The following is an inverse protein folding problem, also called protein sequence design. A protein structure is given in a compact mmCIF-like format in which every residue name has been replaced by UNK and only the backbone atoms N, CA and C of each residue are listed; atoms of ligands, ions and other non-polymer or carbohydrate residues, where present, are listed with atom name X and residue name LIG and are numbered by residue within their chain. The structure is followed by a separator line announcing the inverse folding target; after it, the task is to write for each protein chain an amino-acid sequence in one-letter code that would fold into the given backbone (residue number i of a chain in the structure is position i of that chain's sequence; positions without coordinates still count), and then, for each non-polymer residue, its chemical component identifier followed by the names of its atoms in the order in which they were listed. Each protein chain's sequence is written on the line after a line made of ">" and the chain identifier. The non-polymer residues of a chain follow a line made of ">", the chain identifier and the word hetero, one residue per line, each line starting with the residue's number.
data_IF_960066571070
#
_entry.id   IF_960066571070
#
_cell.length_a   1.000
_cell.length_b   1.000
_cell.length_c   1.000
_cell.angle_alpha   90.00
_cell.angle_beta   90.00
_cell.angle_gamma   90.00
#
_symmetry.space_group_name_H-M   'P 1'
#
loop_
_entity.id
_entity.type
_entity.pdbx_description
1 polymer ?
#
# COMPACT_ATOMS: atom_id res chain seq x y z
N UNK A 1 -3.86 10.64 32.35
CA UNK A 1 -3.59 12.04 32.11
C UNK A 1 -4.10 12.20 30.41
N UNK A 2 -4.79 13.44 30.94
CA UNK A 2 -5.41 13.78 29.17
C UNK A 2 -3.90 14.20 28.21
N UNK A 3 -3.91 13.55 26.92
CA UNK A 3 -3.21 13.83 25.79
C UNK A 3 -2.91 15.72 25.93
N UNK A 4 -1.66 16.34 25.58
CA UNK A 4 -1.66 17.67 24.82
C UNK A 4 -2.36 17.96 23.57
N UNK A 5 -3.10 18.80 23.47
CA UNK A 5 -3.37 19.32 22.51
C UNK A 5 -2.53 19.15 20.95
N UNK A 6 -1.11 19.28 21.14
CA UNK A 6 -0.18 19.18 20.35
C UNK A 6 0.57 18.17 19.80
N UNK A 7 0.01 16.92 20.97
CA UNK A 7 0.66 15.49 20.71
C UNK A 7 -0.66 15.18 19.66
N UNK A 8 -1.82 15.50 20.10
CA UNK A 8 -2.91 15.08 19.22
C UNK A 8 -2.98 15.40 18.09
N UNK A 9 -2.30 16.86 17.73
CA UNK A 9 -2.36 17.23 16.42
C UNK A 9 -1.19 17.11 15.97
N UNK A 10 -0.12 16.47 16.16
CA UNK A 10 1.27 15.63 15.44
C UNK A 10 0.93 14.63 15.28
N UNK A 11 0.14 13.57 15.87
CA UNK A 11 -0.64 12.72 15.30
C UNK A 11 -1.25 12.46 14.12
N UNK A 12 -2.18 13.15 14.46
CA UNK A 12 -3.61 13.48 13.13
C UNK A 12 -3.02 13.80 11.89
N UNK A 13 -1.66 14.96 11.97
CA UNK A 13 -0.69 14.79 10.76
C UNK A 13 -0.57 14.17 10.09
N UNK A 14 0.71 13.44 11.02
CA UNK A 14 1.51 12.32 10.22
C UNK A 14 0.79 11.06 9.85
N UNK A 15 -0.74 10.69 10.66
CA UNK A 15 -1.29 9.89 9.87
C UNK A 15 -1.82 10.12 8.71
N UNK A 16 -2.36 11.69 8.16
CA UNK A 16 -2.86 11.82 7.03
C UNK A 16 -1.98 11.71 6.02
N UNK A 17 -0.79 12.10 6.37
CA UNK A 17 0.88 12.54 5.45
C UNK A 17 1.17 11.36 5.28
N UNK A 18 1.04 10.14 6.28
CA UNK A 18 1.66 8.69 5.93
C UNK A 18 0.06 7.93 4.93
N UNK A 19 -0.80 8.22 5.18
CA UNK A 19 -2.24 8.14 4.37
C UNK A 19 -1.87 8.56 2.32
N UNK A 20 -1.37 9.68 2.63
CA UNK A 20 -1.13 10.46 1.19
C UNK A 20 -0.26 9.14 0.44
N UNK A 21 1.01 9.30 1.07
CA UNK A 21 2.28 8.88 0.60
C UNK A 21 1.88 7.19 0.36
N UNK A 22 1.40 6.58 1.14
CA UNK A 22 0.53 4.83 0.67
C UNK A 22 -0.33 4.53 -0.39
N UNK A 23 -1.04 5.59 -0.80
CA UNK A 23 -2.05 5.79 -1.79
C UNK A 23 -1.54 6.22 -2.95
N UNK A 24 -0.13 6.77 -2.85
CA UNK A 24 0.91 6.60 -4.23
C UNK A 24 1.79 5.84 -3.83
N UNK A 25 2.19 4.80 -3.35
CA UNK A 25 3.18 3.30 -3.44
C UNK A 25 4.28 3.83 -3.06
N UNK A 26 4.27 5.45 -2.24
CA UNK A 26 5.21 5.64 -1.61
C UNK A 26 5.94 4.75 -0.45
N UNK A 27 5.99 3.64 -0.29
CA UNK A 27 6.00 3.09 0.75
C UNK A 27 7.50 3.66 1.81
N UNK A 28 8.53 3.44 1.14
CA UNK A 28 9.53 4.21 1.81
C UNK A 28 9.66 5.51 2.38
N UNK A 29 9.07 6.33 1.79
CA UNK A 29 8.20 7.81 2.87
C UNK A 29 7.49 7.35 3.74
N UNK A 30 6.57 6.66 3.40
CA UNK A 30 5.71 6.29 4.48
C UNK A 30 6.31 5.35 5.31
N UNK A 31 7.07 5.15 5.73
CA UNK A 31 7.89 4.00 6.68
C UNK A 31 8.79 5.01 7.80
N UNK A 32 8.89 6.18 7.37
CA UNK A 32 9.56 6.88 8.26
C UNK A 32 8.62 7.81 8.59
N UNK A 33 7.67 8.12 8.19
CA UNK A 33 6.67 8.92 9.03
C UNK A 33 5.79 7.75 9.87
N UNK A 34 5.55 6.31 9.15
CA UNK A 34 5.56 5.44 10.43
C UNK A 34 6.11 5.46 12.07
N UNK A 35 7.73 5.63 11.75
CA UNK A 35 8.19 5.69 12.89
C UNK A 35 8.29 7.02 13.81
N UNK A 36 7.63 8.02 13.20
CA UNK A 36 8.06 8.93 14.04
C UNK A 36 6.34 9.15 14.81
N UNK A 37 5.51 8.33 14.06
CA UNK A 37 4.20 8.95 14.57
C UNK A 37 4.19 7.38 15.85
N UNK A 38 5.11 6.17 15.86
CA UNK A 38 4.78 5.56 16.61
C UNK A 38 5.74 6.02 18.17
N UNK A 39 6.45 7.28 17.83
CA UNK A 39 6.87 7.56 18.73
C UNK A 39 6.53 8.30 19.57
N UNK A 40 5.29 9.29 19.24
CA UNK A 40 4.48 9.98 19.66
C UNK A 40 3.65 9.27 21.00
N UNK A 41 3.88 10.06 22.27
CA UNK A 41 3.41 9.09 23.54
C UNK A 41 3.16 7.75 23.53
N UNK A 42 3.80 6.89 23.70
CA UNK A 42 4.46 5.19 23.50
C UNK A 42 3.69 4.51 24.70
N UNK A 43 3.36 5.00 26.01
CA UNK A 43 2.89 4.86 26.87
C UNK A 43 1.02 5.56 27.04
N UNK A 44 0.62 5.85 25.86
CA UNK A 44 -0.80 6.59 25.62
C UNK A 44 -1.23 5.31 25.41
N UNK A 45 -2.83 4.39 25.98
CA UNK A 45 -3.44 3.16 25.89
C UNK A 45 -4.12 4.08 24.56
N UNK A 46 -4.48 4.64 24.09
CA UNK A 46 -5.65 4.89 23.51
C UNK A 46 -5.02 5.35 22.44
N UNK A 47 -3.91 5.86 21.93
CA UNK A 47 -3.09 6.31 20.55
C UNK A 47 -2.34 4.60 20.78
N UNK A 48 -1.97 4.03 21.34
CA UNK A 48 -1.52 2.44 20.98
C UNK A 48 -2.12 1.46 20.58
N UNK A 49 -3.56 2.09 20.95
CA UNK A 49 -5.20 1.42 19.91
C UNK A 49 -5.11 1.67 18.56
N UNK A 50 -4.82 3.28 18.31
CA UNK A 50 -4.81 3.72 17.07
C UNK A 50 -3.96 3.78 16.30
N UNK A 51 -2.38 3.40 16.65
CA UNK A 51 -1.50 3.03 15.87
C UNK A 51 -1.47 1.49 15.30
N UNK A 52 -2.11 0.75 16.37
CA UNK A 52 -2.14 -0.60 15.56
C UNK A 52 -3.21 -0.94 14.55
N UNK A 53 -4.33 0.31 14.63
CA UNK A 53 -5.53 -0.24 13.90
C UNK A 53 -4.94 0.49 12.30
N UNK A 54 -4.18 1.75 12.37
CA UNK A 54 -3.47 2.00 11.45
C UNK A 54 -2.20 1.42 10.69
N UNK A 55 -1.46 1.22 11.49
CA UNK A 55 -0.46 -0.36 11.32
C UNK A 55 -0.93 -1.55 10.51
N UNK A 56 -2.08 -1.97 11.01
CA UNK A 56 -3.08 -3.24 10.35
C UNK A 56 -3.55 -2.42 8.97
N UNK A 57 -3.90 -0.97 8.65
CA UNK A 57 -4.21 -0.71 7.53
C UNK A 57 -3.34 -0.74 6.55
N UNK A 58 -2.06 -0.25 6.66
CA UNK A 58 -0.87 0.43 6.01
C UNK A 58 -0.27 -0.91 5.49
N UNK A 59 -0.12 -2.56 6.44
CA UNK A 59 0.37 -2.88 6.54
C UNK A 59 -0.59 -4.08 4.90
N UNK A 60 -1.75 -4.22 5.28
CA UNK A 60 -2.88 -4.68 3.89
C UNK A 60 -2.86 -4.10 2.76
N UNK A 61 -2.32 -2.45 2.44
CA UNK A 61 -2.05 -1.74 1.53
C UNK A 61 -0.30 -2.13 0.82
N UNK A 62 0.45 -2.02 1.84
CA UNK A 62 1.64 -2.30 1.41
C UNK A 62 1.74 -3.69 0.70
N UNK A 63 0.94 -4.37 0.96
CA UNK A 63 1.33 -6.40 0.82
C UNK A 63 0.00 -5.97 -0.87
N UNK A 64 -1.00 -4.90 -0.70
CA UNK A 64 -1.43 -5.18 -2.07
C UNK A 64 -0.72 -4.72 -3.16
N UNK A 65 -0.47 -3.61 -3.01
CA UNK A 65 0.73 -2.79 -3.92
C UNK A 65 1.64 -3.63 -4.62
N UNK A 66 2.47 -4.56 -3.50
CA UNK A 66 3.81 -5.35 -3.96
C UNK A 66 3.14 -6.35 -5.24
N UNK A 67 1.85 -6.51 -4.74
CA UNK A 67 0.99 -7.94 -5.56
C UNK A 67 0.85 -7.23 -6.90
N UNK A 68 0.43 -6.13 -6.72
CA UNK A 68 -0.25 -5.65 -7.91
C UNK A 68 1.02 -4.80 -8.69
N UNK A 69 2.32 -4.87 -8.12
CA UNK A 69 4.19 -4.46 -9.12
C UNK A 69 4.71 -5.59 -8.96
N UNK A 70 4.46 -6.97 -8.65
CA UNK A 70 4.58 -8.32 -9.17
C UNK A 70 3.67 -8.19 -9.98
N UNK A 71 2.78 -8.46 -10.22
CA UNK A 71 1.85 -8.76 -11.60
C UNK A 71 2.13 -7.86 -12.94
N UNK A 72 2.10 -6.43 -12.57
CA UNK A 72 2.22 -5.72 -13.70
C UNK A 72 3.51 -6.01 -14.75
N UNK A 73 5.19 -6.44 -13.63
CA UNK A 73 5.94 -7.06 -14.24
C UNK A 73 5.79 -8.20 -14.79
N UNK A 74 5.23 -9.28 -14.20
CA UNK A 74 4.80 -10.55 -15.40
C UNK A 74 3.94 -9.84 -16.67
N UNK A 75 2.82 -9.29 -16.82
CA UNK A 75 2.61 -8.24 -17.67
C UNK A 75 3.84 -8.15 -18.43
N UNK A 76 4.72 -7.16 -18.19
CA UNK A 76 5.86 -6.46 -19.05
C UNK A 76 6.87 -8.13 -19.99
N UNK A 77 6.79 -8.80 -19.07
CA UNK A 77 7.65 -10.26 -19.11
C UNK A 77 7.04 -10.73 -20.19
N UNK A 78 5.27 -11.13 -20.07
CA UNK A 78 4.63 -11.31 -21.42
C UNK A 78 4.39 -10.84 -22.60
N UNK A 79 4.39 -9.27 -22.44
CA UNK A 79 4.37 -8.85 -23.48
C UNK A 79 6.34 -8.61 -24.21
N UNK A 80 6.86 -9.13 -23.67
CA UNK A 80 8.39 -8.75 -24.20
C UNK A 80 9.05 -10.69 -24.43
N UNK A 81 8.48 -11.23 -24.02
CA UNK A 81 9.17 -12.61 -24.29
C UNK A 81 8.02 -13.46 -24.87
N UNK A 82 6.76 -13.34 -25.23
CA UNK A 82 5.88 -14.49 -25.57
C UNK A 82 5.34 -13.78 -26.98
N UNK A 83 5.74 -14.81 -28.20
CA UNK A 83 5.48 -14.18 -29.28
C UNK A 83 4.06 -14.54 -29.63
N UNK A 84 3.43 -13.29 -29.67
CA UNK A 84 1.56 -13.37 -30.33
C UNK A 84 0.75 -14.14 -31.53
N UNK A 85 2.33 -14.69 -32.12
CA UNK A 85 1.63 -15.51 -33.21
C UNK A 85 1.73 -16.68 -32.89
N UNK A 86 2.02 -17.05 -31.98
CA UNK A 86 2.17 -18.43 -30.98
C UNK A 86 1.02 -18.70 -30.11
N UNK A 87 0.29 -18.15 -29.96
CA UNK A 87 -0.90 -17.92 -28.56
C UNK A 87 -2.40 -18.49 -29.69
N UNK A 88 -2.79 -18.89 -29.69
CA UNK A 88 -4.44 -19.13 -29.39
C UNK A 88 -5.21 -18.19 -29.21
N UNK A 89 -6.57 -18.54 -29.71
CA UNK A 89 -7.48 -17.43 -28.78
C UNK A 89 -7.66 -17.67 -27.75
N UNK A 90 -7.69 -19.21 -27.32
CA UNK A 90 -8.01 -19.26 -25.62
C UNK A 90 -6.94 -18.60 -24.58
N UNK A 91 -5.72 -18.42 -25.11
CA UNK A 91 -4.68 -18.03 -23.99
C UNK A 91 -4.71 -16.17 -24.37
N UNK A 92 -4.72 -15.86 -25.64
CA UNK A 92 -5.28 -14.34 -25.56
C UNK A 92 -6.46 -13.84 -24.78
N UNK A 93 -7.41 -14.82 -24.71
CA UNK A 93 -8.67 -13.85 -23.85
C UNK A 93 -8.24 -13.98 -22.36
N UNK A 94 -8.02 -15.62 -22.25
CA UNK A 94 -7.08 -15.68 -20.66
C UNK A 94 -6.13 -14.63 -20.44
N UNK A 95 -5.03 -14.36 -21.13
CA UNK A 95 -4.31 -12.86 -20.79
C UNK A 95 -4.77 -11.47 -21.03
N UNK A 96 -6.38 -10.95 -21.34
CA UNK A 96 -7.00 -10.00 -21.72
C UNK A 96 -7.66 -10.27 -20.18
N UNK A 97 -8.56 -11.06 -20.13
CA UNK A 97 -9.37 -11.52 -18.59
C UNK A 97 -8.13 -10.86 -17.45
N UNK A 98 -6.79 -11.97 -17.77
CA UNK A 98 -6.09 -11.27 -16.15
C UNK A 98 -5.54 -10.05 -16.38
N UNK A 99 -5.36 -9.23 -17.58
CA UNK A 99 -5.05 -7.84 -17.61
C UNK A 99 -6.44 -7.20 -16.71
N UNK A 100 -7.26 -7.66 -17.61
CA UNK A 100 -8.25 -6.68 -16.93
C UNK A 100 -8.70 -6.48 -14.96
N UNK A 101 -8.95 -7.56 -15.07
CA UNK A 101 -8.57 -8.23 -13.37
C UNK A 101 -7.88 -7.29 -12.70
N UNK A 102 -6.31 -6.97 -12.68
CA UNK A 102 -5.25 -6.05 -12.60
C UNK A 102 -5.51 -4.39 -12.47
N UNK A 103 -6.21 -4.22 -13.46
CA UNK A 103 -6.63 -2.81 -14.07
C UNK A 103 -7.64 -2.21 -13.29
N UNK A 104 -8.69 -3.34 -12.72
CA UNK A 104 -9.87 -2.96 -11.87
C UNK A 104 -9.72 -3.43 -10.58
N UNK A 105 -8.23 -3.64 -9.83
CA UNK A 105 -7.90 -3.60 -8.46
C UNK A 105 -8.01 -2.10 -7.51
#
# INVERSE_FOLDING_TARGET
>A
MALDPGTVHRFAMLERATKGFVKQGRFDESLKLVEELFSIAPEDAGLTKLKARFAAEFIKRAAQHQKIEAATKVVELVDSRLLPAHLGQQEKDLLARAREDLYSL
#
